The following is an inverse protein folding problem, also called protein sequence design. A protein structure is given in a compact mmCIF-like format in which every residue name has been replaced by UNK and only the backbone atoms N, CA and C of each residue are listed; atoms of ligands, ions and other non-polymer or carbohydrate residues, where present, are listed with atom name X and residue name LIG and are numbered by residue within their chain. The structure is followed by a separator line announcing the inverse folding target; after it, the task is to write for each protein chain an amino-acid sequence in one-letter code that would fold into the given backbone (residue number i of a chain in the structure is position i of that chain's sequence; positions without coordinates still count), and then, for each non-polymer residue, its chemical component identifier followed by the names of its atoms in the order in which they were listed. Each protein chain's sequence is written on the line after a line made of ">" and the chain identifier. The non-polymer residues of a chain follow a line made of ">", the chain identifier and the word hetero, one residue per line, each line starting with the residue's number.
data_IF_068467464312
#
_entry.id   IF_068467464312
#
_cell.length_a   1.000
_cell.length_b   1.000
_cell.length_c   1.000
_cell.angle_alpha   90.00
_cell.angle_beta   90.00
_cell.angle_gamma   90.00
#
_symmetry.space_group_name_H-M   'P 1'
#
loop_
_entity.id
_entity.type
_entity.pdbx_description
1 polymer ?
#
# COMPACT_ATOMS: atom_id res chain seq x y z
N UNK A 1 27.66 38.53 -4.60
CA UNK A 1 28.78 37.95 -4.35
C UNK A 1 27.85 37.89 -2.56
N UNK A 2 27.44 38.15 -1.95
CA UNK A 2 27.29 38.04 -0.45
C UNK A 2 26.36 36.95 -0.32
N UNK A 3 25.64 35.95 -1.08
CA UNK A 3 25.15 34.97 -0.03
C UNK A 3 25.95 33.51 0.00
N UNK A 4 27.23 33.63 -0.85
CA UNK A 4 28.04 32.57 -1.20
C UNK A 4 29.15 32.42 0.43
N UNK A 5 29.19 33.64 0.39
CA UNK A 5 30.17 33.73 1.90
C UNK A 5 29.33 33.79 3.49
N UNK A 6 27.87 33.68 3.07
CA UNK A 6 27.34 33.54 4.24
C UNK A 6 27.05 32.04 4.40
N UNK A 7 26.43 31.12 3.27
CA UNK A 7 27.16 29.60 3.12
C UNK A 7 27.90 29.01 3.92
N UNK A 8 29.32 29.53 2.75
CA UNK A 8 30.52 29.07 3.67
C UNK A 8 30.71 29.33 5.59
N UNK A 9 30.29 30.25 5.92
CA UNK A 9 30.31 30.95 7.16
C UNK A 9 29.48 30.11 7.99
N UNK A 10 28.25 29.55 7.59
CA UNK A 10 27.46 28.93 8.09
C UNK A 10 27.22 27.34 8.16
N UNK A 11 28.57 26.77 7.11
CA UNK A 11 28.88 25.44 7.00
C UNK A 11 30.41 25.50 7.82
N UNK A 12 31.13 26.28 8.19
CA UNK A 12 32.05 26.51 9.04
C UNK A 12 32.07 26.49 10.58
N UNK A 13 30.51 27.69 10.60
CA UNK A 13 30.34 27.19 11.95
C UNK A 13 29.17 26.07 12.41
N UNK A 14 29.00 24.97 11.50
CA UNK A 14 28.44 24.15 11.51
C UNK A 14 29.18 22.99 11.69
N UNK A 15 30.65 23.27 11.36
CA UNK A 15 31.64 21.89 11.33
C UNK A 15 32.96 22.16 12.36
N UNK A 16 32.70 23.78 13.13
CA UNK A 16 33.07 23.96 13.86
C UNK A 16 32.56 24.06 15.79
N UNK A 17 31.38 23.86 15.70
CA UNK A 17 30.59 23.28 16.74
C UNK A 17 31.37 22.19 17.51
N UNK A 18 30.96 21.83 18.75
CA UNK A 18 31.22 20.52 19.80
C UNK A 18 30.18 19.49 18.98
N UNK A 19 30.61 18.58 18.24
CA UNK A 19 30.01 17.51 17.73
C UNK A 19 28.92 16.83 18.73
N UNK A 20 27.65 16.68 17.54
CA UNK A 20 26.30 16.20 18.45
C UNK A 20 27.44 14.53 19.48
N UNK A 21 28.21 13.92 19.35
CA UNK A 21 29.02 13.46 20.02
C UNK A 21 29.43 13.34 21.31
N UNK A 22 30.26 14.62 21.52
CA UNK A 22 30.87 15.55 22.06
C UNK A 22 29.70 15.48 23.57
N UNK A 23 28.98 16.13 22.99
CA UNK A 23 27.32 16.35 23.48
C UNK A 23 26.64 15.11 24.26
N UNK A 24 26.79 14.24 23.48
CA UNK A 24 26.35 12.73 24.32
C UNK A 24 27.25 12.33 25.31
N UNK A 25 28.40 12.47 25.13
CA UNK A 25 29.26 12.17 25.85
C UNK A 25 29.80 12.90 26.98
N UNK A 26 29.09 14.04 27.39
CA UNK A 26 28.87 14.62 28.37
C UNK A 26 27.72 14.79 29.23
N UNK A 27 26.68 13.91 28.37
CA UNK A 27 25.22 14.00 28.60
C UNK A 27 25.35 13.53 30.09
N UNK A 28 24.41 13.33 30.70
CA UNK A 28 23.62 12.53 31.96
C UNK A 28 23.16 11.46 31.29
N UNK A 29 23.55 10.27 32.69
CA UNK A 29 23.04 8.78 32.27
C UNK A 29 21.69 9.03 31.59
N UNK A 30 20.75 9.58 32.29
CA UNK A 30 19.10 9.94 31.83
C UNK A 30 19.01 10.14 30.29
N UNK A 31 19.95 10.72 30.13
CA UNK A 31 20.23 11.82 28.35
C UNK A 31 20.40 10.95 27.42
N UNK A 32 21.16 10.22 28.08
CA UNK A 32 21.46 8.86 27.21
C UNK A 32 20.96 8.00 26.93
N UNK A 33 20.06 7.16 28.09
CA UNK A 33 18.59 6.54 27.89
C UNK A 33 17.82 7.35 26.83
N UNK A 34 17.76 8.44 26.88
CA UNK A 34 16.64 9.03 26.26
C UNK A 34 16.71 9.12 24.49
N UNK A 35 18.37 9.49 24.54
CA UNK A 35 18.91 9.31 23.07
C UNK A 35 18.65 7.70 22.78
N UNK A 36 18.63 7.00 22.89
CA UNK A 36 19.14 5.79 22.65
C UNK A 36 17.51 5.40 22.44
N UNK A 37 16.31 5.23 23.46
CA UNK A 37 14.76 5.12 22.70
C UNK A 37 14.42 5.51 21.82
N UNK A 38 14.67 6.80 21.72
CA UNK A 38 14.54 8.03 20.31
C UNK A 38 15.45 6.93 18.79
N UNK A 39 16.38 6.43 19.34
CA UNK A 39 17.31 5.81 18.35
C UNK A 39 16.71 4.73 17.45
N UNK A 40 16.04 3.61 18.77
CA UNK A 40 15.70 2.41 18.52
C UNK A 40 13.86 2.60 18.17
N UNK A 41 13.40 3.89 18.23
CA UNK A 41 12.12 4.35 17.93
C UNK A 41 11.89 4.59 16.06
N UNK A 42 13.23 5.32 16.12
CA UNK A 42 13.27 5.71 15.04
C UNK A 42 13.49 4.76 13.87
N UNK A 43 14.69 3.34 14.18
CA UNK A 43 14.93 2.40 13.25
C UNK A 43 13.26 1.93 13.50
N UNK A 44 12.54 1.31 14.18
CA UNK A 44 11.22 0.86 14.10
C UNK A 44 10.83 1.44 12.95
N UNK A 45 10.37 2.80 13.27
CA UNK A 45 9.51 3.72 12.59
C UNK A 45 9.88 3.66 10.95
N UNK A 46 11.05 3.37 10.56
CA UNK A 46 12.23 3.37 9.46
C UNK A 46 11.96 1.83 8.81
N UNK A 47 11.54 0.88 9.70
CA UNK A 47 11.63 -0.56 9.02
C UNK A 47 9.87 -0.61 8.84
N UNK A 48 9.02 0.25 9.32
CA UNK A 48 7.86 0.16 9.05
C UNK A 48 7.78 0.89 7.73
N UNK A 49 8.08 1.88 7.70
CA UNK A 49 7.46 2.55 6.44
C UNK A 49 8.58 1.88 5.15
N UNK A 50 9.39 1.18 5.39
CA UNK A 50 10.02 0.62 4.03
C UNK A 50 9.52 -0.67 3.91
N UNK A 51 8.96 -1.75 4.87
CA UNK A 51 8.30 -2.92 4.87
C UNK A 51 6.70 -2.17 4.08
N UNK A 52 6.35 -1.69 4.28
CA UNK A 52 4.83 -0.52 3.26
C UNK A 52 5.46 -0.01 2.58
N UNK A 53 6.29 0.30 1.92
CA UNK A 53 6.53 0.91 0.81
C UNK A 53 6.83 0.09 -0.47
N UNK A 54 7.74 -1.30 -0.15
CA UNK A 54 7.67 -2.45 -0.60
C UNK A 54 6.45 -3.29 -0.72
N UNK A 55 5.49 -3.67 0.25
CA UNK A 55 4.33 -4.30 -0.13
C UNK A 55 3.42 -3.16 -0.98
N UNK A 56 3.47 -1.85 -1.23
CA UNK A 56 2.59 -1.00 -2.33
C UNK A 56 3.55 -1.31 -3.46
N UNK A 57 4.74 -0.85 -3.54
CA UNK A 57 5.19 -1.47 -5.08
C UNK A 57 4.84 -2.75 -5.45
N UNK A 58 4.82 -3.64 -4.68
CA UNK A 58 4.51 -5.21 -5.60
C UNK A 58 3.40 -5.14 -5.41
N UNK A 59 2.18 -4.79 -4.75
CA UNK A 59 0.64 -4.42 -5.30
C UNK A 59 0.39 -3.69 -6.61
N UNK A 60 1.36 -2.99 -6.78
CA UNK A 60 1.44 -2.06 -7.61
C UNK A 60 1.92 -2.65 -9.42
N UNK A 61 3.07 -3.21 -8.62
CA UNK A 61 3.82 -4.01 -9.94
C UNK A 61 2.65 -5.20 -10.40
N UNK A 62 1.98 -5.52 -9.60
CA UNK A 62 1.05 -7.23 -9.78
C UNK A 62 -0.05 -6.58 -10.10
N UNK A 63 -0.74 -5.26 -9.98
CA UNK A 63 -1.84 -4.83 -10.37
C UNK A 63 -1.62 -4.55 -11.97
N UNK A 64 -0.22 -3.43 -12.47
CA UNK A 64 0.10 -3.71 -13.79
C UNK A 64 0.09 -4.85 -14.61
N UNK A 65 0.65 -5.76 -14.52
CA UNK A 65 0.96 -6.70 -14.84
C UNK A 65 -0.39 -7.37 -15.47
N UNK A 66 -1.54 -7.44 -14.46
CA UNK A 66 -2.98 -8.04 -14.40
C UNK A 66 -3.66 -7.24 -15.60
N UNK A 67 -3.71 -5.69 -15.80
CA UNK A 67 -3.92 -4.95 -16.17
C UNK A 67 -3.03 -4.99 -17.54
N UNK A 68 -2.36 -5.15 -18.05
CA UNK A 68 -1.47 -5.63 -19.28
C UNK A 68 -1.96 -6.70 -20.09
N UNK A 69 -2.91 -7.54 -19.37
CA UNK A 69 -3.26 -8.94 -19.60
C UNK A 69 -4.56 -9.13 -19.89
N UNK A 70 -5.30 -8.06 -19.48
CA UNK A 70 -6.46 -7.37 -19.37
C UNK A 70 -6.50 -6.86 -20.58
N UNK A 71 -6.01 -6.09 -20.90
CA UNK A 71 -5.69 -5.08 -22.34
C UNK A 71 -5.66 -5.69 -23.41
N UNK A 72 -4.81 -7.18 -23.50
CA UNK A 72 -4.45 -8.13 -24.32
C UNK A 72 -5.72 -8.89 -25.14
N UNK A 73 -6.28 -9.40 -23.99
CA UNK A 73 -8.18 -10.36 -24.30
C UNK A 73 -9.01 -9.36 -25.28
N UNK A 74 -9.49 -9.85 -26.04
CA UNK A 74 -10.90 -8.63 -26.62
C UNK A 74 -11.78 -8.35 -25.62
N UNK A 75 -12.01 -10.20 -25.35
CA UNK A 75 -13.14 -10.66 -24.68
C UNK A 75 -13.50 -10.96 -22.92
N UNK A 76 -13.18 -10.28 -22.06
CA UNK A 76 -13.29 -10.51 -20.48
C UNK A 76 -13.61 -11.78 -19.65
N UNK A 77 -14.71 -12.25 -20.90
CA UNK A 77 -15.23 -13.56 -20.90
C UNK A 77 -14.27 -15.06 -21.25
N UNK A 78 -13.51 -14.58 -22.32
CA UNK A 78 -12.87 -15.31 -22.55
C UNK A 78 -11.55 -15.99 -21.45
N UNK A 79 -11.23 -15.07 -20.67
CA UNK A 79 -10.02 -15.40 -19.68
C UNK A 79 -10.35 -16.74 -18.65
N UNK A 80 -9.47 -17.58 -19.34
CA UNK A 80 -9.41 -18.92 -18.77
C UNK A 80 -9.70 -18.85 -16.77
N UNK A 81 -10.40 -18.87 -16.25
CA UNK A 81 -10.59 -19.51 -14.54
C UNK A 81 -9.09 -20.21 -13.92
N UNK A 82 -7.97 -19.18 -14.61
CA UNK A 82 -6.33 -20.25 -14.17
C UNK A 82 -6.68 -19.53 -12.96
N UNK A 83 -5.95 -20.82 -11.84
CA UNK A 83 -6.06 -20.02 -10.46
C UNK A 83 -4.58 -19.15 -10.37
N UNK A 84 -4.72 -18.52 -9.37
CA UNK A 84 -4.08 -17.22 -9.21
C UNK A 84 -2.65 -17.99 -8.95
N UNK A 85 -1.50 -17.62 -9.64
CA UNK A 85 -0.24 -17.99 -9.36
C UNK A 85 0.06 -17.10 -7.90
N UNK A 86 0.98 -17.72 -7.67
CA UNK A 86 1.79 -16.87 -5.98
C UNK A 86 1.56 -15.38 -6.52
N UNK A 87 0.76 -14.71 -6.42
CA UNK A 87 1.10 -13.13 -6.47
C UNK A 87 -0.15 -12.14 -7.47
N UNK A 88 -1.29 -12.89 -7.43
CA UNK A 88 -2.35 -12.41 -7.65
C UNK A 88 -2.92 -11.40 -6.59
N UNK A 89 -2.29 -10.05 -7.53
CA UNK A 89 -3.22 -8.82 -7.08
C UNK A 89 -4.58 -8.49 -6.53
N UNK A 90 -4.76 -7.71 -5.75
CA UNK A 90 -5.93 -7.58 -5.26
C UNK A 90 -6.93 -6.85 -6.60
N UNK A 91 -6.50 -6.44 -7.90
CA UNK A 91 -7.53 -6.66 -8.87
C UNK A 91 -7.83 -7.44 -9.18
N UNK A 92 -7.38 -8.96 -9.36
CA UNK A 92 -7.11 -9.63 -9.53
C UNK A 92 -8.34 -10.83 -8.82
N UNK A 93 -8.44 -10.33 -7.65
CA UNK A 93 -9.82 -11.04 -7.42
C UNK A 93 -10.67 -10.43 -7.34
N UNK A 94 -11.04 -9.01 -7.44
CA UNK A 94 -12.32 -8.68 -7.80
C UNK A 94 -12.63 -8.84 -9.04
N UNK A 95 -12.13 -9.00 -10.32
CA UNK A 95 -12.64 -9.41 -11.54
C UNK A 95 -12.75 -10.51 -11.64
N UNK A 96 -12.37 -11.36 -10.63
CA UNK A 96 -12.77 -12.77 -10.66
C UNK A 96 -13.62 -13.21 -9.96
N UNK A 97 -14.61 -12.51 -8.84
CA UNK A 97 -15.53 -12.20 -7.72
C UNK A 97 -16.58 -12.15 -8.76
N UNK A 98 -15.78 -11.11 -9.94
CA UNK A 98 -17.32 -10.89 -10.43
C UNK A 98 -17.66 -11.45 -11.83
N UNK A 99 -16.40 -11.94 -12.34
CA UNK A 99 -16.67 -13.47 -13.35
C UNK A 99 -17.59 -14.34 -12.73
N UNK A 100 -16.62 -15.14 -11.56
CA UNK A 100 -17.33 -16.04 -10.75
C UNK A 100 -18.97 -15.91 -10.22
N UNK A 101 -19.33 -14.44 -10.07
CA UNK A 101 -20.69 -13.69 -10.14
C UNK A 101 -21.75 -13.98 -11.40
N UNK A 102 -21.02 -13.57 -12.61
CA UNK A 102 -21.47 -13.51 -13.67
C UNK A 102 -22.05 -14.92 -14.33
N UNK A 103 -20.82 -16.27 -14.11
CA UNK A 103 -21.12 -17.51 -14.85
C UNK A 103 -22.65 -18.13 -13.85
N UNK A 104 -22.54 -17.55 -11.93
CA UNK A 104 -23.28 -18.51 -11.30
C UNK A 104 -24.73 -17.91 -11.54
N UNK A 105 -25.18 -16.34 -12.07
CA UNK A 105 -26.38 -16.21 -12.63
C UNK A 105 -26.68 -16.31 -14.04
N UNK A 106 -25.78 -17.26 -15.04
CA UNK A 106 -26.09 -17.68 -16.08
C UNK A 106 -25.62 -17.08 -17.42
N UNK A 107 -24.31 -16.60 -17.14
CA UNK A 107 -23.90 -16.30 -17.96
C UNK A 107 -23.39 -16.87 -19.18
N UNK A 108 -23.68 -18.06 -19.15
CA UNK A 108 -23.17 -18.92 -20.75
C UNK A 108 -24.76 -18.97 -21.37
N UNK A 109 -26.04 -18.70 -20.63
CA UNK A 109 -27.23 -18.54 -21.80
C UNK A 109 -26.85 -17.28 -22.32
N UNK A 110 -27.63 -17.51 -23.36
CA UNK A 110 -27.49 -16.66 -24.46
C UNK A 110 -28.98 -15.97 -24.31
N UNK A 111 -29.04 -14.66 -23.23
CA UNK A 111 -30.57 -13.74 -22.74
C UNK A 111 -31.16 -13.48 -23.77
N UNK A 112 -32.06 -13.28 -24.22
CA UNK A 112 -33.03 -13.00 -24.95
C UNK A 112 -33.97 -11.83 -24.37
N UNK A 113 -33.83 -12.28 -22.64
CA UNK A 113 -34.73 -11.56 -21.93
C UNK A 113 -33.98 -10.35 -20.90
N UNK A 114 -34.45 -8.77 -21.36
CA UNK A 114 -33.58 -7.58 -21.04
C UNK A 114 -33.83 -7.78 -19.35
N UNK A 115 -35.04 -8.25 -18.60
CA UNK A 115 -35.00 -7.98 -17.27
C UNK A 115 -33.90 -8.72 -17.02
N UNK A 116 -33.49 -10.32 -17.14
CA UNK A 116 -32.44 -11.28 -16.44
C UNK A 116 -30.95 -10.89 -16.81
N UNK A 117 -31.13 -10.10 -18.12
CA UNK A 117 -29.78 -9.55 -18.08
C UNK A 117 -29.55 -8.21 -16.84
N UNK A 118 -30.74 -7.54 -16.82
CA UNK A 118 -30.36 -6.60 -15.83
C UNK A 118 -30.00 -7.40 -14.25
N UNK A 119 -30.76 -8.08 -13.91
CA UNK A 119 -30.76 -8.68 -12.73
C UNK A 119 -29.03 -9.24 -12.51
N UNK A 120 -28.54 -10.08 -13.43
CA UNK A 120 -27.32 -10.67 -13.23
C UNK A 120 -26.15 -9.61 -13.50
N UNK A 121 -26.74 -8.35 -14.04
CA UNK A 121 -25.91 -7.29 -13.40
C UNK A 121 -25.87 -6.70 -12.39
N UNK A 122 -26.81 -6.45 -12.06
CA UNK A 122 -27.03 -6.26 -10.54
C UNK A 122 -26.18 -6.95 -9.67
N UNK A 123 -26.10 -8.67 -9.68
CA UNK A 123 -25.28 -9.39 -8.98
C UNK A 123 -23.77 -9.31 -9.65
N UNK A 124 -23.21 -8.71 -10.52
CA UNK A 124 -22.12 -8.64 -10.98
C UNK A 124 -21.86 -7.35 -10.20
N UNK A 125 -22.33 -6.34 -9.89
CA UNK A 125 -21.77 -4.91 -9.27
C UNK A 125 -21.89 -5.30 -8.27
N UNK A 126 -22.75 -5.82 -7.63
CA UNK A 126 -22.97 -6.22 -5.94
C UNK A 126 -21.32 -6.92 -5.23
N UNK A 127 -20.74 -8.05 -6.27
CA UNK A 127 -19.69 -8.56 -6.20
C UNK A 127 -18.84 -7.74 -6.23
N UNK A 128 -18.79 -6.75 -7.28
CA UNK A 128 -17.59 -6.04 -7.38
C UNK A 128 -17.40 -5.00 -6.17
N UNK A 129 -18.59 -4.72 -5.57
CA UNK A 129 -18.99 -3.65 -4.65
C UNK A 129 -18.15 -4.27 -3.20
N UNK A 130 -18.90 -5.46 -3.34
CA UNK A 130 -18.00 -5.98 -1.76
C UNK A 130 -16.97 -6.75 -1.85
N UNK A 131 -16.20 -7.25 -3.07
CA UNK A 131 -14.57 -7.10 -3.29
C UNK A 131 -14.05 -6.07 -3.01
N UNK A 132 -14.49 -4.80 -3.69
CA UNK A 132 -13.55 -3.62 -3.42
C UNK A 132 -13.86 -3.34 -1.39
N UNK A 133 -14.62 -3.29 -0.86
CA UNK A 133 -15.10 -3.63 0.43
C UNK A 133 -13.99 -3.99 1.20
N UNK A 134 -13.91 -5.47 0.95
CA UNK A 134 -12.99 -6.46 1.55
C UNK A 134 -11.62 -6.18 1.08
N UNK A 135 -11.15 -5.44 0.14
CA UNK A 135 -9.84 -4.95 -0.25
C UNK A 135 -9.38 -3.71 1.01
N UNK A 136 -10.51 -2.95 0.77
CA UNK A 136 -10.55 -1.28 1.55
C UNK A 136 -10.12 -2.19 3.33
N UNK A 137 -10.69 -3.30 3.35
CA UNK A 137 -10.84 -3.44 4.83
C UNK A 137 -9.36 -4.12 5.31
N UNK A 138 -9.00 -4.79 4.30
CA UNK A 138 -7.57 -5.43 4.72
C UNK A 138 -6.42 -4.60 4.42
N UNK A 139 -6.74 -3.47 3.63
CA UNK A 139 -5.74 -2.44 3.85
C UNK A 139 -5.77 -1.52 4.99
N UNK A 140 -7.04 -1.04 5.47
CA UNK A 140 -7.39 0.06 6.09
C UNK A 140 -6.86 -0.65 7.47
N UNK A 141 -7.36 -2.37 8.00
CA UNK A 141 -7.02 -2.96 9.35
C UNK A 141 -4.97 -2.36 9.86
N UNK A 142 -4.30 -3.14 8.40
CA UNK A 142 -3.14 -2.51 8.64
C UNK A 142 -2.63 -0.92 8.90
N UNK A 143 -3.38 0.14 8.28
CA UNK A 143 -3.57 1.59 8.41
C UNK A 143 -3.45 1.66 9.86
N UNK A 144 -4.87 1.57 10.76
CA UNK A 144 -5.32 1.22 12.08
C UNK A 144 -3.92 1.24 13.08
N UNK A 145 -3.28 0.23 12.58
CA UNK A 145 -2.03 -0.53 13.95
C UNK A 145 -0.99 0.93 13.56
N UNK A 146 -0.74 1.39 12.51
CA UNK A 146 -0.08 2.64 12.48
C UNK A 146 -0.43 3.83 12.89
N UNK A 147 -1.43 3.82 13.02
CA UNK A 147 -2.21 5.32 13.84
C UNK A 147 -2.07 5.19 15.23
N UNK A 148 -2.39 4.26 15.33
CA UNK A 148 -2.37 3.83 17.41
C UNK A 148 -0.85 4.12 17.86
N UNK A 149 0.22 3.71 16.90
CA UNK A 149 1.52 3.66 17.11
C UNK A 149 1.59 5.17 16.93
N UNK A 150 1.37 5.87 16.10
CA UNK A 150 1.20 7.44 15.99
C UNK A 150 1.00 8.42 17.10
N UNK A 151 -0.40 7.92 17.63
CA UNK A 151 -0.81 8.46 18.81
C UNK A 151 -1.12 8.33 19.90
N UNK A 152 -0.07 7.11 20.20
CA UNK A 152 0.37 6.59 21.01
C UNK A 152 2.12 6.74 21.66
N UNK A 153 2.55 7.65 21.06
CA UNK A 153 3.70 7.93 21.25
C UNK A 153 3.43 9.54 22.15
N UNK A 154 4.05 9.79 22.97
CA UNK A 154 3.75 10.62 24.03
C UNK A 154 4.69 12.18 23.30
#
# INVERSE_FOLDING_TARGET
>A
MSLITTFDSLLLQAAGGPNVFTYFGQSNFAGKIVVLVLMVCSIIAWSVLFGKYMDLSRLRSQNKRYERLLSKESHLLDLPPERPGKGAGPYYNVVRDALEAFFRYGGNLVDTDTHRATLRMGHVENAIQRGLAEQVIRYESKMVLLGSIVTGAP
#
